data_IF_820276446178
#
_entry.id   IF_820276446178
#
_cell.length_a   1.000
_cell.length_b   1.000
_cell.length_c   1.000
_cell.angle_alpha   90.00
_cell.angle_beta   90.00
_cell.angle_gamma   90.00
#
_symmetry.space_group_name_H-M   'P 1'
#
loop_
_entity.id
_entity.type
_entity.pdbx_description
1 polymer ?
#
# COMPACT_ATOMS: atom_id res chain seq x y z
N UNK A 1 20.48 0.46 7.02
CA UNK A 1 19.92 1.93 6.73
C UNK A 1 19.27 2.62 8.13
N UNK A 2 18.63 1.31 8.93
CA UNK A 2 17.63 2.56 10.15
C UNK A 2 18.82 2.54 10.99
N UNK A 3 20.04 1.73 11.39
CA UNK A 3 20.87 2.04 12.78
C UNK A 3 21.56 2.96 12.16
N UNK A 4 22.08 2.86 10.94
CA UNK A 4 22.68 4.31 10.65
C UNK A 4 22.35 5.50 10.61
N UNK A 5 20.67 5.25 10.20
CA UNK A 5 20.32 6.67 10.12
C UNK A 5 19.54 7.44 11.89
N UNK A 6 19.88 6.35 12.61
CA UNK A 6 19.40 6.66 14.05
C UNK A 6 20.63 6.79 15.13
N UNK A 7 22.05 6.24 14.46
CA UNK A 7 22.86 6.78 15.27
C UNK A 7 23.83 7.88 14.78
N UNK A 8 23.76 8.05 13.48
CA UNK A 8 25.04 9.34 12.82
C UNK A 8 24.00 10.76 13.33
N UNK A 9 25.31 11.20 13.86
CA UNK A 9 24.90 12.77 13.76
C UNK A 9 24.48 13.06 12.38
N UNK A 10 24.11 15.06 12.38
CA UNK A 10 23.52 15.52 11.36
C UNK A 10 24.62 15.50 10.43
N UNK A 11 25.63 15.89 11.01
CA UNK A 11 27.35 16.33 9.70
C UNK A 11 26.84 15.05 9.12
N UNK A 12 27.60 13.83 9.19
CA UNK A 12 27.31 12.81 8.96
C UNK A 12 26.21 12.15 7.82
N UNK A 13 24.93 12.66 8.66
CA UNK A 13 23.80 12.40 7.21
C UNK A 13 24.06 13.03 6.15
N UNK A 14 24.02 14.70 6.46
CA UNK A 14 23.82 15.39 5.35
C UNK A 14 25.73 14.91 4.47
N UNK A 15 26.78 14.47 4.84
CA UNK A 15 27.87 14.09 3.96
C UNK A 15 27.65 12.63 3.64
N UNK A 16 26.38 11.77 3.90
CA UNK A 16 26.46 10.49 3.48
C UNK A 16 25.09 10.83 2.33
N UNK A 17 24.72 11.53 2.73
CA UNK A 17 23.54 11.76 1.90
C UNK A 17 23.28 12.18 0.43
N UNK A 18 25.10 13.31 0.59
CA UNK A 18 25.63 13.43 -0.61
C UNK A 18 26.67 12.82 -1.48
N UNK A 19 27.04 11.33 -0.96
CA UNK A 19 28.27 10.52 -0.92
C UNK A 19 27.86 10.30 -2.69
N UNK A 20 29.00 9.75 -3.08
CA UNK A 20 29.10 9.07 -4.39
C UNK A 20 28.90 7.76 -4.48
N UNK A 21 29.15 7.10 -3.29
CA UNK A 21 28.64 5.86 -2.60
C UNK A 21 27.30 5.43 -2.80
N UNK A 22 26.66 4.76 -3.13
CA UNK A 22 25.01 4.55 -3.64
C UNK A 22 24.54 4.19 -1.96
N UNK A 23 25.15 3.15 -1.36
CA UNK A 23 24.56 2.68 -0.16
C UNK A 23 24.94 3.35 0.99
N UNK A 24 26.08 4.33 0.90
CA UNK A 24 25.89 5.42 2.15
C UNK A 24 25.30 6.81 1.85
N UNK A 25 24.50 7.16 0.32
CA UNK A 25 23.69 8.00 0.12
C UNK A 25 22.51 7.59 0.35
N UNK A 26 21.96 6.27 0.17
CA UNK A 26 20.77 5.42 0.94
C UNK A 26 20.46 5.62 2.59
N UNK A 27 21.73 5.48 3.40
CA UNK A 27 21.76 5.60 4.71
C UNK A 27 21.89 7.34 5.37
N UNK A 28 22.13 7.87 4.11
CA UNK A 28 22.29 9.43 4.73
C UNK A 28 20.97 10.00 4.12
N UNK A 29 20.47 9.43 3.56
CA UNK A 29 19.24 10.36 3.21
C UNK A 29 18.11 9.82 3.77
N UNK A 30 18.39 8.60 4.16
CA UNK A 30 17.14 8.15 5.02
C UNK A 30 16.86 8.17 6.38
N UNK A 31 18.34 8.78 7.01
CA UNK A 31 18.78 9.45 8.38
C UNK A 31 18.13 10.65 8.15
N UNK A 32 17.87 11.50 7.31
CA UNK A 32 17.93 12.85 7.62
C UNK A 32 15.95 12.85 7.66
N UNK A 33 15.33 11.93 7.16
CA UNK A 33 13.74 11.89 8.61
C UNK A 33 13.89 12.27 9.72
N UNK A 34 15.56 12.13 10.68
CA UNK A 34 15.62 12.66 11.42
C UNK A 34 16.28 14.22 11.91
N UNK A 35 16.51 14.33 11.04
CA UNK A 35 16.83 15.76 10.52
C UNK A 35 15.97 16.97 10.77
N UNK A 36 15.10 16.64 10.16
CA UNK A 36 13.95 17.19 9.04
C UNK A 36 13.29 18.27 10.59
N UNK A 37 12.87 18.07 11.66
CA UNK A 37 12.00 18.05 13.03
C UNK A 37 13.08 19.72 13.14
N UNK A 38 14.45 19.60 13.25
CA UNK A 38 15.79 20.49 13.14
C UNK A 38 15.73 21.61 12.06
N UNK A 39 15.85 21.46 10.92
CA UNK A 39 15.53 21.97 9.78
C UNK A 39 15.08 21.40 8.39
N UNK A 40 13.72 21.64 9.18
CA UNK A 40 12.94 21.11 8.16
C UNK A 40 12.43 21.78 6.41
N UNK A 41 12.59 22.68 6.12
CA UNK A 41 12.66 23.72 4.73
C UNK A 41 13.98 22.88 4.42
N UNK A 42 15.00 23.28 4.63
CA UNK A 42 16.79 22.58 4.16
C UNK A 42 16.88 20.77 3.77
N UNK A 43 15.79 20.24 4.43
CA UNK A 43 15.67 18.99 4.68
C UNK A 43 14.74 18.69 3.46
N UNK A 44 13.54 19.22 3.15
CA UNK A 44 12.64 18.85 2.19
C UNK A 44 13.40 19.04 1.16
N UNK A 45 14.03 20.34 0.92
CA UNK A 45 14.59 20.87 -0.70
C UNK A 45 15.53 19.86 -0.80
N UNK A 46 16.41 19.38 0.09
CA UNK A 46 17.11 18.70 -0.36
C UNK A 46 16.47 16.97 -0.59
N UNK A 47 15.66 16.08 -0.40
CA UNK A 47 14.95 15.60 -0.12
C UNK A 47 14.40 15.12 -1.73
N UNK A 48 14.01 16.35 -2.00
CA UNK A 48 12.73 16.94 -3.28
C UNK A 48 13.86 16.74 -4.69
N UNK A 49 15.19 17.39 -4.45
CA UNK A 49 16.31 17.07 -5.05
C UNK A 49 16.66 15.75 -5.26
N UNK A 50 16.94 14.94 -4.58
CA UNK A 50 17.27 13.34 -3.85
C UNK A 50 16.07 12.42 -4.70
N UNK A 51 14.71 12.69 -4.82
CA UNK A 51 13.74 12.26 -5.38
C UNK A 51 13.77 12.23 -6.55
N UNK A 52 14.71 12.87 -7.34
CA UNK A 52 15.13 12.35 -8.91
C UNK A 52 16.30 11.81 -9.12
N UNK A 53 17.17 11.39 -8.11
CA UNK A 53 18.56 10.64 -8.08
C UNK A 53 18.75 9.56 -8.78
N UNK A 54 19.46 9.54 -9.83
CA UNK A 54 19.77 8.53 -10.62
C UNK A 54 19.92 6.62 -10.62
N UNK A 55 20.30 7.03 -8.99
CA UNK A 55 20.29 5.58 -8.41
C UNK A 55 18.78 5.27 -7.92
N UNK A 56 18.32 4.08 -8.09
CA UNK A 56 17.51 4.11 -7.11
C UNK A 56 17.06 3.69 -5.60
N UNK A 57 18.36 3.19 -4.96
CA UNK A 57 18.66 3.10 -3.87
C UNK A 57 18.43 4.39 -3.34
N UNK A 58 19.26 5.58 -3.55
CA UNK A 58 19.18 7.05 -2.89
C UNK A 58 17.53 7.46 -3.38
N UNK A 59 16.28 7.35 -4.52
CA UNK A 59 15.55 7.45 -4.34
C UNK A 59 14.74 6.49 -3.33
N UNK A 60 14.74 5.34 -2.85
CA UNK A 60 14.13 4.68 -1.45
C UNK A 60 14.57 5.31 -0.41
N UNK A 61 15.45 5.64 -0.30
CA UNK A 61 16.03 6.42 1.03
C UNK A 61 14.99 7.44 1.13
N UNK A 62 15.20 8.51 0.22
CA UNK A 62 13.54 9.47 0.58
C UNK A 62 12.64 9.44 1.01
N UNK A 63 12.00 8.02 0.12
CA UNK A 63 10.84 7.45 1.03
C UNK A 63 10.85 6.98 1.92
N UNK A 64 11.87 6.27 2.65
CA UNK A 64 11.98 5.83 4.01
C UNK A 64 12.14 7.74 4.66
N UNK A 65 12.71 7.98 4.33
CA UNK A 65 12.91 9.69 5.54
C UNK A 65 11.50 10.45 5.64
N UNK A 66 10.63 10.48 4.44
CA UNK A 66 9.31 10.96 4.44
C UNK A 66 8.80 10.16 5.55
N UNK A 67 8.77 8.45 5.46
CA UNK A 67 7.95 7.86 5.99
C UNK A 67 8.50 7.96 7.87
N UNK A 68 9.93 8.95 8.10
CA UNK A 68 10.51 8.93 9.27
C UNK A 68 9.76 10.41 9.55
N UNK A 69 9.67 11.88 8.67
CA UNK A 69 9.30 12.89 8.90
C UNK A 69 7.40 12.54 9.06
N UNK A 70 6.77 11.77 8.71
CA UNK A 70 5.52 11.06 8.85
C UNK A 70 5.02 10.71 10.25
N UNK A 71 6.08 9.98 10.74
CA UNK A 71 6.01 9.71 12.29
C UNK A 71 5.99 10.19 13.38
N UNK A 72 6.62 11.48 13.27
CA UNK A 72 7.03 12.63 13.76
C UNK A 72 6.10 13.24 13.93
N UNK A 73 5.64 13.99 12.64
CA UNK A 73 4.40 14.69 11.85
C UNK A 73 3.55 14.89 10.91
N UNK A 74 2.81 14.01 10.98
CA UNK A 74 1.78 13.69 9.85
C UNK A 74 1.51 14.94 8.85
N UNK A 75 1.02 16.11 9.79
CA UNK A 75 0.34 17.19 9.28
C UNK A 75 1.37 18.03 8.33
N UNK A 76 2.45 18.02 8.98
CA UNK A 76 3.81 18.82 8.61
C UNK A 76 3.89 17.54 7.24
N UNK A 77 4.08 16.80 7.07
CA UNK A 77 4.72 15.40 6.24
C UNK A 77 3.33 15.71 5.10
N UNK A 78 2.12 15.97 5.10
CA UNK A 78 0.75 16.02 4.22
C UNK A 78 0.91 17.37 3.51
N UNK A 79 1.34 18.29 4.03
CA UNK A 79 1.34 19.94 4.03
C UNK A 79 2.67 19.71 2.93
N UNK A 80 3.85 19.30 2.97
CA UNK A 80 4.71 19.36 1.64
C UNK A 80 4.50 18.51 0.80
N UNK A 81 3.78 17.09 0.89
CA UNK A 81 3.16 15.90 -0.12
C UNK A 81 2.13 16.70 -1.30
N UNK A 82 1.30 17.46 -0.50
CA UNK A 82 0.43 18.24 -1.41
C UNK A 82 1.37 19.23 -2.14
N UNK A 83 2.00 19.52 -2.06
CA UNK A 83 2.77 20.65 -2.89
C UNK A 83 3.97 19.76 -4.18
N UNK A 84 4.16 18.60 -3.43
CA UNK A 84 4.87 17.49 -4.08
C UNK A 84 4.39 16.83 -5.37
N UNK A 85 2.62 16.66 -5.14
CA UNK A 85 2.00 15.89 -6.33
C UNK A 85 1.75 16.54 -7.58
N UNK A 86 2.12 18.20 -7.32
CA UNK A 86 1.72 18.97 -8.41
C UNK A 86 3.54 18.51 -9.12
N UNK A 87 4.62 18.24 -8.94
CA UNK A 87 5.54 18.02 -9.48
C UNK A 87 5.60 17.15 -10.68
N UNK A 88 7.26 17.04 -10.92
CA UNK A 88 7.58 16.26 -11.70
C UNK A 88 7.16 14.65 -11.17
N UNK A 89 7.49 13.42 -12.18
CA UNK A 89 7.28 12.36 -11.70
C UNK A 89 7.84 11.31 -10.94
N UNK A 90 9.24 12.06 -10.70
CA UNK A 90 9.82 11.05 -9.80
C UNK A 90 9.90 12.28 -8.09
N UNK A 91 9.49 13.08 -8.02
CA UNK A 91 8.84 13.81 -6.60
C UNK A 91 7.40 13.88 -5.90
N UNK A 92 6.85 13.11 -7.31
CA UNK A 92 5.47 12.80 -7.24
C UNK A 92 5.20 11.03 -6.36
N UNK A 93 6.41 10.16 -7.12
CA UNK A 93 6.55 8.97 -6.75
C UNK A 93 7.01 9.21 -4.94
N UNK A 94 8.33 9.44 -4.96
CA UNK A 94 8.82 9.87 -3.93
C UNK A 94 7.33 10.13 -2.14
N UNK A 95 6.82 11.53 -3.27
CA UNK A 95 5.10 11.46 -2.66
C UNK A 95 4.38 10.34 -1.72
N UNK A 96 4.08 9.49 -3.27
CA UNK A 96 3.04 8.44 -3.08
C UNK A 96 3.59 6.93 -1.63
N UNK A 97 5.03 7.26 -2.08
CA UNK A 97 5.79 5.99 -1.62
C UNK A 97 5.74 6.55 0.14
N UNK A 98 5.92 7.46 0.54
CA UNK A 98 6.53 7.94 1.92
C UNK A 98 5.01 8.15 2.29
N UNK A 99 4.10 8.76 1.68
CA UNK A 99 2.46 8.85 2.56
C UNK A 99 2.08 6.97 2.44
N UNK A 100 2.35 5.82 1.93
CA UNK A 100 1.70 4.93 1.82
C UNK A 100 2.53 4.28 2.20
N UNK A 101 2.78 4.41 4.12
CA UNK A 101 3.17 3.16 4.88
C UNK A 101 2.12 3.26 5.88
N UNK A 102 1.67 1.79 5.90
CA UNK A 102 0.74 1.21 6.92
C UNK A 102 0.54 2.40 8.26
N UNK A 103 1.49 1.99 9.16
CA UNK A 103 2.07 2.81 10.24
C UNK A 103 1.37 4.15 10.13
N UNK A 104 1.15 5.43 9.41
CA UNK A 104 1.38 6.42 8.80
C UNK A 104 -0.54 6.67 9.05
N UNK A 105 -1.08 5.67 8.38
CA UNK A 105 -2.21 5.41 7.87
C UNK A 105 -3.13 5.28 9.32
N UNK A 106 -2.80 5.21 10.26
CA UNK A 106 -4.00 4.87 11.35
C UNK A 106 -5.19 5.66 11.72
N UNK A 107 -4.69 7.12 10.87
CA UNK A 107 -6.60 7.89 11.57
C UNK A 107 -6.76 7.88 9.95
N UNK A 108 -7.78 8.14 10.22
CA UNK A 108 -8.55 8.12 8.95
C UNK A 108 -8.69 9.72 7.98
N UNK A 109 -8.80 10.48 8.97
CA UNK A 109 -8.54 11.92 8.50
C UNK A 109 -7.22 12.03 7.46
N UNK A 110 -6.38 11.82 7.97
CA UNK A 110 -4.83 11.45 7.40
C UNK A 110 -5.01 10.85 6.03
N UNK A 111 -5.55 9.80 6.39
CA UNK A 111 -5.94 8.92 5.05
C UNK A 111 -6.54 9.23 3.70
N UNK A 112 -7.53 10.26 4.31
CA UNK A 112 -8.38 10.58 3.06
C UNK A 112 -7.62 11.83 2.71
N UNK A 113 -6.81 12.51 3.11
CA UNK A 113 -5.89 13.19 2.56
C UNK A 113 -4.81 13.03 1.61
N UNK A 114 -4.13 11.60 2.22
CA UNK A 114 -3.30 10.77 1.36
C UNK A 114 -4.29 10.31 -0.29
N UNK A 115 -5.47 9.71 0.31
CA UNK A 115 -6.52 9.85 -1.21
C UNK A 115 -6.43 10.60 -2.07
N UNK A 116 -6.63 11.79 -1.47
CA UNK A 116 -6.47 13.16 -2.40
C UNK A 116 -5.34 13.94 -3.07
N UNK A 117 -4.09 13.40 -2.22
CA UNK A 117 -3.08 13.59 -2.95
C UNK A 117 -2.50 11.91 -4.30
N UNK A 118 -2.94 10.67 -3.93
CA UNK A 118 -3.24 10.09 -4.76
C UNK A 118 -4.27 10.35 -6.30
N UNK A 119 -5.33 11.12 -5.86
CA UNK A 119 -5.99 11.05 -7.20
C UNK A 119 -5.20 12.39 -7.91
N UNK A 120 -4.49 13.30 -7.13
CA UNK A 120 -4.13 14.10 -7.79
C UNK A 120 -3.02 14.61 -8.57
N UNK A 121 -2.35 12.82 -8.00
CA UNK A 121 -0.96 12.29 -8.69
C UNK A 121 -1.33 11.13 -10.11
N UNK A 122 -2.75 10.32 -9.79
CA UNK A 122 -3.25 9.46 -10.81
C UNK A 122 -3.77 10.35 -11.66
N UNK A 123 -4.53 11.81 -11.47
CA UNK A 123 -4.93 12.75 -12.44
C UNK A 123 -3.85 13.29 -13.45
N UNK A 124 -2.03 13.82 -13.04
CA UNK A 124 -0.85 13.98 -13.69
C UNK A 124 -0.61 13.17 -14.46
N UNK A 125 -0.33 11.31 -13.81
CA UNK A 125 0.04 10.39 -15.04
C UNK A 125 -0.99 10.20 -16.05
N UNK A 126 -2.28 10.26 -15.88
CA UNK A 126 -3.78 10.78 -17.11
C UNK A 126 -3.02 11.31 -18.04
N UNK A 127 -2.63 12.45 -17.64
CA UNK A 127 -2.49 13.25 -18.90
C UNK A 127 -1.13 13.72 -19.14
N UNK A 128 -0.32 12.46 -19.17
CA UNK A 128 1.20 12.77 -19.14
C UNK A 128 1.19 12.27 -21.04
N UNK A 129 2.26 13.06 -21.31
CA UNK A 129 2.59 13.04 -23.05
C UNK A 129 4.02 12.04 -23.38
N UNK A 130 4.48 11.55 -22.54
CA UNK A 130 5.70 10.88 -23.04
C UNK A 130 5.85 10.07 -21.81
N UNK A 131 5.22 8.73 -21.88
CA UNK A 131 4.85 7.77 -21.40
C UNK A 131 6.31 6.44 -21.48
N UNK A 132 7.73 6.74 -22.23
CA UNK A 132 8.11 5.94 -22.21
C UNK A 132 9.48 6.29 -21.44
N UNK A 133 9.93 7.68 -20.91
CA UNK A 133 10.23 7.72 -20.01
C UNK A 133 10.42 7.19 -18.82
N UNK A 134 11.60 7.03 -18.19
CA UNK A 134 11.51 6.07 -16.58
C UNK A 134 11.20 6.62 -15.67
N UNK A 135 11.01 7.86 -15.57
CA UNK A 135 10.14 8.92 -14.50
C UNK A 135 8.81 8.23 -14.76
N UNK A 136 8.07 8.42 -15.32
CA UNK A 136 6.74 7.68 -16.00
C UNK A 136 6.77 6.05 -15.28
N UNK A 137 7.49 5.54 -15.97
CA UNK A 137 7.17 4.22 -15.29
C UNK A 137 7.22 4.17 -13.94
N UNK A 138 8.50 4.67 -13.36
CA UNK A 138 8.63 4.66 -11.99
C UNK A 138 7.40 5.15 -11.06
N UNK A 139 6.78 6.12 -11.60
CA UNK A 139 5.79 6.64 -10.64
C UNK A 139 4.33 5.64 -10.63
N UNK A 140 4.28 5.33 -12.25
CA UNK A 140 3.20 4.44 -12.63
C UNK A 140 3.07 2.95 -12.30
N UNK A 141 4.68 2.80 -11.80
CA UNK A 141 4.82 0.94 -10.59
C UNK A 141 4.78 1.20 -9.56
N UNK A 142 4.81 2.99 -9.01
CA UNK A 142 4.41 3.12 -7.08
C UNK A 142 3.34 3.62 -7.29
N UNK A 143 2.39 3.93 -8.12
CA UNK A 143 1.08 4.00 -7.84
C UNK A 143 0.12 2.91 -7.98
N UNK A 144 0.84 1.92 -8.62
CA UNK A 144 0.18 0.04 -9.10
C UNK A 144 0.42 -0.56 -7.27
N UNK A 145 0.57 0.19 -6.60
CA UNK A 145 1.42 -0.26 -5.09
C UNK A 145 0.15 0.54 -4.10
N UNK A 146 0.55 1.45 -3.80
CA UNK A 146 0.25 3.00 -2.94
C UNK A 146 -1.06 2.93 -2.70
N UNK A 147 -2.07 3.29 -3.95
CA UNK A 147 -3.33 3.02 -3.75
C UNK A 147 -3.60 1.95 -2.77
N UNK A 148 -3.70 0.53 -3.30
CA UNK A 148 -4.07 -0.28 -2.71
C UNK A 148 -3.69 -0.31 -0.67
N UNK A 149 -2.48 0.35 -0.35
CA UNK A 149 -2.37 0.53 0.99
C UNK A 149 -3.34 1.66 1.41
N UNK A 150 -3.12 2.51 1.13
CA UNK A 150 -4.35 3.77 1.52
C UNK A 150 -5.64 3.43 1.02
N UNK A 151 -6.61 2.71 0.70
CA UNK A 151 -7.30 2.31 0.03
C UNK A 151 -7.72 0.97 1.68
N UNK A 152 -6.76 0.37 1.83
CA UNK A 152 -6.93 -0.72 2.75
C UNK A 152 -7.38 -0.13 4.21
N UNK A 153 -6.59 1.07 4.45
CA UNK A 153 -6.78 1.65 5.28
C UNK A 153 -8.06 2.55 5.39
N UNK A 154 -8.49 2.89 4.60
CA UNK A 154 -10.22 3.72 4.56
C UNK A 154 -10.64 3.31 3.72
N UNK A 155 -11.19 2.10 3.34
CA UNK A 155 -12.03 1.56 1.98
C UNK A 155 -12.77 2.52 1.65
N UNK A 156 -13.90 2.51 2.74
CA UNK A 156 -14.93 3.82 2.40
C UNK A 156 -15.00 4.98 1.49
N UNK A 157 -13.65 5.77 2.19
CA UNK A 157 -13.52 7.15 1.28
C UNK A 157 -12.63 6.49 0.01
N UNK A 158 -12.06 5.69 0.09
CA UNK A 158 -11.26 5.08 -0.72
C UNK A 158 -12.55 4.59 -2.57
N UNK A 159 -13.63 4.13 -1.81
CA UNK A 159 -14.38 3.48 -2.82
C UNK A 159 -15.07 5.04 -4.00
N UNK A 160 -15.26 5.81 -4.29
CA UNK A 160 -15.61 6.83 -5.17
C UNK A 160 -14.04 7.26 -5.76
N UNK A 161 -12.84 7.11 -5.29
CA UNK A 161 -11.50 7.29 -6.41
C UNK A 161 -11.70 6.07 -6.96
N UNK A 162 -11.97 4.86 -6.63
CA UNK A 162 -11.83 3.48 -6.98
C UNK A 162 -13.30 3.83 -8.52
N UNK A 163 -14.37 3.75 -8.52
CA UNK A 163 -15.64 4.02 -8.90
C UNK A 163 -14.59 4.91 -10.12
N UNK A 164 -14.19 6.18 -10.25
CA UNK A 164 -13.96 7.18 -11.15
C UNK A 164 -12.90 6.71 -11.93
N UNK A 165 -11.75 6.30 -11.29
CA UNK A 165 -10.55 5.70 -11.97
C UNK A 165 -10.94 4.27 -12.64
N UNK A 166 -11.77 3.80 -12.65
CA UNK A 166 -11.91 2.13 -13.08
C UNK A 166 -12.87 2.31 -14.21
N UNK A 167 -13.32 3.72 -14.58
CA UNK A 167 -14.04 4.03 -15.47
C UNK A 167 -12.96 5.08 -16.90
N UNK A 168 -11.81 5.16 -16.38
CA UNK A 168 -10.69 5.67 -17.01
C UNK A 168 -10.52 4.64 -18.27
N UNK A 169 -10.59 5.74 -19.79
CA UNK A 169 -10.01 5.40 -20.65
C UNK A 169 -8.38 4.78 -21.02
N UNK A 170 -7.82 5.75 -19.88
CA UNK A 170 -6.33 5.26 -20.15
C UNK A 170 -5.77 4.25 -19.47
N UNK A 171 -5.18 3.44 -20.62
CA UNK A 171 -4.68 2.31 -20.55
C UNK A 171 -3.43 1.68 -18.64
N UNK A 172 -2.67 3.20 -18.65
CA UNK A 172 -1.98 2.97 -17.88
C UNK A 172 -2.76 3.18 -16.20
N UNK A 173 -3.77 4.05 -16.15
CA UNK A 173 -4.46 4.10 -15.11
C UNK A 173 -4.86 2.86 -14.76
N UNK A 174 -5.91 2.14 -15.68
CA UNK A 174 -6.52 1.30 -15.89
C UNK A 174 -5.73 -0.11 -15.17
N UNK A 175 -4.26 -0.33 -15.83
CA UNK A 175 -3.53 -0.87 -15.28
C UNK A 175 -3.27 -0.90 -13.76
N UNK A 176 -2.97 0.44 -13.37
CA UNK A 176 -2.99 0.99 -11.79
C UNK A 176 -3.75 0.39 -11.39
N UNK A 177 -5.56 0.67 -11.26
CA UNK A 177 -6.23 0.57 -10.74
C UNK A 177 -6.27 -0.85 -10.52
N UNK A 178 -6.23 -2.01 -11.20
CA UNK A 178 -6.26 -3.55 -11.54
C UNK A 178 -5.38 -4.25 -10.92
N UNK A 179 -4.05 -3.76 -10.92
CA UNK A 179 -3.10 -3.96 -9.86
C UNK A 179 -3.23 -3.58 -8.48
N UNK A 180 -3.95 -2.45 -8.19
CA UNK A 180 -3.99 -2.72 -6.89
C UNK A 180 -5.62 -3.60 -6.21
N UNK A 181 -6.74 -3.78 -7.05
CA UNK A 181 -7.32 -4.57 -7.03
C UNK A 181 -6.91 -6.20 -6.69
N UNK A 182 -6.38 -6.78 -7.64
CA UNK A 182 -5.86 -8.20 -7.10
C UNK A 182 -5.05 -8.56 -6.03
N UNK A 183 -4.69 -7.19 -4.87
CA UNK A 183 -3.86 -7.28 -3.67
C UNK A 183 -5.02 -8.14 -2.70
N UNK A 184 -4.45 -8.94 -1.90
CA UNK A 184 -5.70 -9.56 -0.96
C UNK A 184 -5.77 -8.30 0.60
N UNK A 185 -5.29 -7.41 0.35
CA UNK A 185 -6.00 -6.40 1.12
C UNK A 185 -7.08 -5.49 0.62
N UNK A 186 -7.35 -6.10 -0.46
CA UNK A 186 -8.35 -5.16 -1.16
C UNK A 186 -9.86 -5.50 -1.37
N UNK A 187 -9.69 -7.17 -0.37
CA UNK A 187 -10.94 -7.65 -0.71
C UNK A 187 -12.49 -7.22 -0.27
N UNK A 188 -12.19 -6.32 0.99
CA UNK A 188 -13.43 -5.68 1.24
C UNK A 188 -14.09 -4.49 0.21
N UNK A 189 -12.94 -4.25 -0.22
CA UNK A 189 -12.98 -2.41 -1.55
C UNK A 189 -13.48 -3.71 -2.71
N UNK A 190 -13.16 -4.75 -3.05
CA UNK A 190 -13.96 -5.57 -4.13
C UNK A 190 -15.05 -5.94 -4.16
N UNK A 191 -15.58 -6.39 -2.45
CA UNK A 191 -16.64 -6.72 -2.49
C UNK A 191 -18.00 -5.37 -2.65
N UNK A 192 -17.30 -4.03 -2.32
CA UNK A 192 -18.24 -3.21 -2.39
C UNK A 192 -18.14 -2.57 -3.44
N UNK A 193 -17.23 -2.88 -4.19
CA UNK A 193 -17.57 -2.07 -6.15
C UNK A 193 -17.87 -3.25 -7.07
N UNK A 194 -18.17 -4.53 -6.25
CA UNK A 194 -19.32 -5.20 -7.02
C UNK A 194 -20.35 -5.19 -7.08
N UNK A 195 -20.91 -5.06 -8.40
CA UNK A 195 -22.95 -4.94 -8.62
C UNK A 195 -23.42 -6.00 -7.37
N UNK A 196 -23.92 -5.55 -6.29
CA UNK A 196 -24.98 -6.68 -5.06
C UNK A 196 -25.06 -7.44 -6.11
N UNK A 197 -24.80 -8.82 -6.39
CA UNK A 197 -25.65 -9.74 -6.62
C UNK A 197 -26.52 -10.07 -5.20
N UNK A 198 -28.01 -10.27 -5.86
CA UNK A 198 -29.11 -10.39 -4.78
C UNK A 198 -28.56 -11.51 -3.85
N UNK A 199 -28.13 -11.28 -2.76
CA UNK A 199 -28.04 -12.12 -1.56
C UNK A 199 -29.15 -13.42 -1.80
N UNK A 200 -28.28 -14.73 -2.62
CA UNK A 200 -29.18 -15.46 -3.17
C UNK A 200 -29.90 -15.92 -1.32
N UNK A 201 -30.69 -16.00 -1.30
CA UNK A 201 -31.71 -15.61 -0.12
C UNK A 201 -31.02 -17.71 0.67
N UNK A 202 -30.81 -17.62 2.14
CA UNK A 202 -30.96 -18.57 2.90
C UNK A 202 -31.17 -19.86 2.42
N UNK A 203 -31.05 -20.85 1.55
CA UNK A 203 -31.82 -22.21 1.17
C UNK A 203 -32.38 -22.26 2.44
N UNK A 204 -33.33 -22.80 2.19
CA UNK A 204 -34.84 -23.29 3.50
C UNK A 204 -33.79 -24.61 3.59
N UNK A 205 -33.59 -24.34 4.94
CA UNK A 205 -33.40 -26.23 5.28
C UNK A 205 -34.41 -26.88 4.57
N UNK A 206 -33.66 -28.46 4.55
CA UNK A 206 -34.22 -29.25 3.70
C UNK A 206 -35.29 -29.99 4.87
N UNK A 207 -36.24 -30.36 4.43
CA UNK A 207 -36.88 -31.35 5.77
C UNK A 207 -36.30 -32.25 5.75
N UNK A 208 -35.92 -32.67 7.07
CA UNK A 208 -35.30 -33.81 7.72
C UNK A 208 -36.19 -35.31 6.98
N UNK A 209 -35.30 -36.07 5.76
CA UNK A 209 -35.82 -37.17 5.65
C UNK A 209 -36.10 -38.26 6.63
N UNK A 210 -37.53 -38.88 6.73
CA UNK A 210 -37.46 -39.74 8.23
C UNK A 210 -36.80 -41.04 8.14
N UNK A 211 -35.56 -41.72 8.68
CA UNK A 211 -34.95 -42.75 8.75
C UNK A 211 -35.83 -43.60 8.77
N UNK A 212 -35.49 -44.43 7.83
CA UNK A 212 -36.13 -45.56 7.81
C UNK A 212 -35.34 -46.44 9.48
N UNK A 213 -36.77 -47.58 9.64
CA UNK A 213 -35.65 -48.37 11.09
C UNK A 213 -34.73 -49.52 10.11
N UNK A 214 -33.93 -49.19 11.15
CA UNK A 214 -32.65 -50.79 10.84
C UNK A 214 -33.17 -52.14 11.14
N UNK A 215 -33.01 -53.25 10.51
CA UNK A 215 -33.87 -54.38 10.44
C UNK A 215 -32.87 -55.07 11.68
N UNK A 216 -33.46 -55.31 12.87
CA UNK A 216 -33.01 -56.40 14.12
C UNK A 216 -32.22 -57.21 13.17
N UNK A 217 -30.95 -57.22 14.46
CA UNK A 217 -29.95 -58.59 14.15
C UNK A 217 -30.88 -59.67 14.86
N UNK A 218 -30.60 -60.76 14.57
CA UNK A 218 -30.40 -62.06 15.15
C UNK A 218 -29.54 -62.51 15.78
N UNK A 219 -29.74 -62.94 16.89
CA UNK A 219 -29.19 -63.61 17.94
C UNK A 219 -28.84 -64.71 17.13
N UNK A 220 -27.39 -64.71 17.31
CA UNK A 220 -26.68 -66.42 16.98
C UNK A 220 -26.54 -66.94 17.91
N UNK A 221 -27.04 -67.86 19.00
CA UNK A 221 -26.65 -68.80 19.62
C UNK A 221 -25.37 -69.59 19.47
N UNK A 222 -24.28 -69.62 20.08
CA UNK A 222 -22.91 -69.99 20.13
C UNK A 222 -23.24 -71.55 20.86
N UNK A 223 -23.12 -72.56 20.44
CA UNK A 223 -23.09 -73.66 21.16
C UNK A 223 -21.60 -74.35 21.73
N UNK A 224 -21.58 -74.42 22.35
CA UNK A 224 -20.28 -74.74 23.19
C UNK A 224 -20.10 -76.01 23.29
N UNK A 225 -19.07 -76.45 22.57
CA UNK A 225 -18.39 -77.75 22.48
C UNK A 225 -16.98 -78.23 23.20
N UNK A 226 -17.69 -79.00 24.23
CA UNK A 226 -16.40 -79.36 25.42
C UNK A 226 -15.81 -80.42 24.80
N UNK A 227 -14.25 -80.47 24.39
CA UNK A 227 -13.29 -81.82 23.74
C UNK A 227 -12.36 -81.59 25.20
N UNK A 228 -12.19 -82.59 25.81
CA UNK A 228 -11.41 -83.25 27.07
C UNK A 228 -10.28 -84.12 25.87
N UNK A 229 -9.12 -83.74 26.41
CA UNK A 229 -7.52 -84.84 26.66
C UNK A 229 -6.63 -83.50 26.97
#
# INVERSE_FOLDING_TARGET
VQAVGDEADSDRLWRFSASADEFLALCGTAGLGKVALMEPDTVMTWLRELAADRRWRVREGVAIALQRIGRESMPHLLAEMHLWAGEGPYVQRAAAAGLCERDLLRENASTVQVLEILDRITSSLSGATDRKKDDFKVLRKALGYCWSVAAAAAPDNAQPYFEKWMGSTDRDVAWVMKSNLAKARMEGLREKLSPSKPRRGKAKPKPLSKAKPKPRARARTRTRTRTRK
#
